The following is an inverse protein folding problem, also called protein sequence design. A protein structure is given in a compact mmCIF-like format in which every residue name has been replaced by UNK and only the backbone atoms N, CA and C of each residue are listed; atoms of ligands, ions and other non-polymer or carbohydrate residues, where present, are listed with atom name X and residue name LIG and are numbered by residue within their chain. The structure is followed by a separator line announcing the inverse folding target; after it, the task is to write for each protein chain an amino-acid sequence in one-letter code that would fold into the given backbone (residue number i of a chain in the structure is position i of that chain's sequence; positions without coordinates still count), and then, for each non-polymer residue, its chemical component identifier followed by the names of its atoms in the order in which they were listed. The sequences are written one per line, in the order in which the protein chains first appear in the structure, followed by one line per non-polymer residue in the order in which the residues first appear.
data_IF_771570476122
#
_entry.id   IF_771570476122
#
_cell.length_a   1.000
_cell.length_b   1.000
_cell.length_c   1.000
_cell.angle_alpha   90.00
_cell.angle_beta   90.00
_cell.angle_gamma   90.00
#
_symmetry.space_group_name_H-M   'P 1'
#
loop_
_entity.id
_entity.type
_entity.pdbx_description
1 polymer ?
#
# COMPACT_ATOMS: atom_id res chain seq x y z
N UNK A 1 -4.81 6.97 12.84
CA UNK A 1 -3.40 6.70 12.30
C UNK A 1 -2.95 6.45 11.06
N UNK A 2 -1.49 7.12 10.78
CA UNK A 2 -0.91 7.35 9.48
C UNK A 2 -0.02 6.22 9.52
N UNK A 3 0.06 5.53 8.38
CA UNK A 3 1.49 4.27 7.95
C UNK A 3 1.33 5.06 7.12
N UNK A 4 2.92 5.03 6.61
CA UNK A 4 3.95 5.92 6.02
C UNK A 4 4.41 4.31 5.35
N UNK A 5 3.58 4.52 3.85
CA UNK A 5 3.93 3.01 2.86
C UNK A 5 5.88 3.86 2.13
N UNK A 6 6.44 3.45 2.64
CA UNK A 6 7.96 4.10 1.89
C UNK A 6 8.15 5.67 1.93
N UNK A 7 8.84 6.04 2.99
CA UNK A 7 8.79 7.50 3.14
C UNK A 7 10.03 7.99 1.53
N UNK A 8 10.01 9.22 1.62
CA UNK A 8 10.93 9.80 -0.07
C UNK A 8 12.00 10.32 0.40
N UNK A 9 13.38 10.15 0.32
CA UNK A 9 14.57 10.05 0.57
C UNK A 9 15.30 11.54 0.96
N UNK A 10 14.73 12.50 0.79
CA UNK A 10 14.96 13.67 1.21
C UNK A 10 14.68 14.56 2.90
N UNK A 11 13.41 13.66 3.25
CA UNK A 11 13.28 14.23 4.41
C UNK A 11 14.11 13.02 5.52
N UNK A 12 14.21 11.99 5.01
CA UNK A 12 14.68 10.61 6.22
C UNK A 12 15.72 11.25 7.39
N UNK A 13 16.88 12.21 6.66
CA UNK A 13 17.75 12.13 7.79
C UNK A 13 17.35 12.58 9.12
N UNK A 14 16.31 13.40 9.20
CA UNK A 14 15.89 14.27 10.27
C UNK A 14 14.51 13.86 11.02
N UNK A 15 14.32 12.88 10.32
CA UNK A 15 13.15 11.77 11.09
C UNK A 15 14.02 10.28 11.64
N UNK A 16 14.65 9.20 11.06
CA UNK A 16 15.39 8.50 11.20
C UNK A 16 15.82 8.77 12.40
N UNK A 17 16.85 9.55 12.75
CA UNK A 17 17.51 9.99 14.13
C UNK A 17 16.71 9.83 15.73
N UNK A 18 15.46 9.56 15.50
CA UNK A 18 14.73 9.87 16.29
C UNK A 18 13.47 8.58 16.32
N UNK A 19 13.58 7.70 15.30
CA UNK A 19 12.41 6.60 15.25
C UNK A 19 12.81 5.43 16.17
N UNK A 20 12.06 4.97 16.65
CA UNK A 20 11.76 4.23 17.32
C UNK A 20 11.83 2.57 16.78
N UNK A 21 12.22 1.66 16.57
CA UNK A 21 12.43 0.54 16.03
C UNK A 21 12.29 -0.57 16.95
N UNK A 22 11.60 -1.73 16.88
CA UNK A 22 11.19 -2.81 17.64
C UNK A 22 11.20 -3.88 17.34
N UNK A 23 12.23 -4.99 17.60
CA UNK A 23 12.69 -5.91 17.18
C UNK A 23 11.55 -7.08 17.77
N UNK A 24 11.31 -6.92 19.10
CA UNK A 24 10.50 -8.49 20.10
C UNK A 24 8.93 -7.36 20.00
N UNK A 25 8.14 -8.83 19.68
CA UNK A 25 6.76 -8.59 19.93
C UNK A 25 6.82 -7.88 21.28
N UNK A 26 6.88 -8.44 22.60
CA UNK A 26 6.58 -7.66 23.57
C UNK A 26 7.67 -6.35 24.28
N UNK A 27 8.80 -5.92 23.60
CA UNK A 27 8.95 -4.76 23.72
C UNK A 27 7.78 -3.89 22.86
N UNK A 28 7.64 -4.28 21.75
CA UNK A 28 6.56 -3.43 21.23
C UNK A 28 5.18 -3.07 21.96
N UNK A 29 4.56 -4.01 22.16
CA UNK A 29 3.61 -4.39 23.22
C UNK A 29 3.74 -2.98 24.62
N UNK A 30 4.83 -3.25 25.19
CA UNK A 30 4.96 -2.68 26.36
C UNK A 30 5.18 -1.28 26.17
N UNK A 31 5.27 -0.68 24.68
CA UNK A 31 5.30 0.16 24.32
C UNK A 31 3.81 1.06 24.38
N UNK A 32 3.15 0.01 24.21
CA UNK A 32 1.88 0.14 23.42
C UNK A 32 0.94 0.63 24.51
N UNK A 33 1.72 0.18 26.41
CA UNK A 33 1.10 0.00 27.03
C UNK A 33 -0.28 -1.16 27.14
N UNK A 34 0.06 -2.13 26.03
CA UNK A 34 -0.58 -3.89 26.14
C UNK A 34 -0.43 -4.80 26.81
N UNK A 35 -0.97 -5.53 27.44
CA UNK A 35 -0.53 -6.83 27.75
C UNK A 35 0.70 -7.71 27.25
N UNK A 36 1.59 -8.33 28.13
CA UNK A 36 2.37 -9.09 27.55
C UNK A 36 2.01 -10.38 26.54
N UNK A 37 2.66 -10.69 25.54
CA UNK A 37 2.16 -11.95 24.74
C UNK A 37 2.26 -12.93 25.70
N UNK A 38 1.18 -13.96 25.62
CA UNK A 38 1.88 -15.44 26.12
C UNK A 38 2.29 -16.28 25.49
N UNK A 39 2.51 -15.94 24.18
CA UNK A 39 3.91 -16.18 23.07
C UNK A 39 4.60 -15.42 22.60
N UNK A 40 6.13 -15.73 22.66
CA UNK A 40 7.03 -14.44 22.45
C UNK A 40 7.04 -14.33 20.94
N UNK A 41 6.38 -14.50 19.95
CA UNK A 41 6.39 -14.38 18.58
C UNK A 41 4.81 -14.09 18.28
N UNK A 42 4.16 -14.18 18.82
CA UNK A 42 2.63 -14.26 18.62
C UNK A 42 1.76 -13.78 19.52
N UNK A 43 1.25 -12.47 19.39
CA UNK A 43 -0.44 -12.16 20.19
C UNK A 43 -1.85 -12.06 19.62
N UNK A 44 -2.34 -12.17 20.25
CA UNK A 44 -3.80 -12.42 19.96
C UNK A 44 -5.21 -11.55 20.88
N UNK A 45 -5.47 -10.21 20.74
CA UNK A 45 -6.08 -9.50 21.21
C UNK A 45 -7.45 -9.35 21.02
N UNK A 46 -8.29 -9.80 21.32
CA UNK A 46 -10.15 -9.71 20.79
C UNK A 46 -10.87 -9.30 22.10
N UNK A 47 -11.63 -7.76 21.46
CA UNK A 47 -12.53 -7.34 22.72
C UNK A 47 -13.68 -8.42 22.22
N UNK A 48 -14.08 -9.06 23.16
CA UNK A 48 -15.01 -9.91 23.41
C UNK A 48 -15.85 -9.48 24.43
N UNK A 49 -17.06 -8.88 24.75
CA UNK A 49 -18.25 -8.87 25.71
C UNK A 49 -17.74 -7.11 26.12
N UNK A 50 -17.75 -6.26 27.46
CA UNK A 50 -17.40 -4.90 27.98
C UNK A 50 -15.78 -4.87 27.69
N UNK A 51 -15.30 -5.55 27.55
CA UNK A 51 -13.93 -5.67 26.97
C UNK A 51 -13.33 -4.62 25.63
N UNK A 52 -12.05 -4.00 26.13
CA UNK A 52 -11.48 -3.05 25.14
C UNK A 52 -10.35 -3.21 24.52
N UNK A 53 -10.18 -3.10 23.25
CA UNK A 53 -8.71 -2.81 23.13
C UNK A 53 -8.29 -1.63 23.36
N UNK A 54 -6.88 -1.71 24.16
CA UNK A 54 -6.06 -0.36 24.36
C UNK A 54 -5.65 0.40 23.09
N UNK A 55 -6.09 1.32 22.90
CA UNK A 55 -5.88 2.11 22.04
C UNK A 55 -4.66 3.32 22.93
N UNK A 56 -3.99 3.47 22.86
CA UNK A 56 -2.80 4.94 23.00
C UNK A 56 -3.72 6.07 22.83
N UNK A 57 -4.17 6.56 23.76
CA UNK A 57 -4.60 8.06 24.09
C UNK A 57 -3.61 9.35 23.70
N UNK A 58 -2.42 9.34 23.10
CA UNK A 58 -1.64 10.47 22.79
C UNK A 58 -1.28 9.65 21.24
N UNK A 59 -0.63 11.05 20.64
CA UNK A 59 -0.13 10.76 19.38
C UNK A 59 1.36 10.27 19.74
N UNK A 60 1.90 9.70 18.54
CA UNK A 60 2.74 8.72 18.74
C UNK A 60 4.02 9.51 17.77
N UNK A 61 5.75 9.88 18.29
CA UNK A 61 6.49 9.43 17.06
C UNK A 61 6.21 8.41 16.33
N UNK A 62 6.66 8.56 15.40
CA UNK A 62 6.91 7.32 13.90
C UNK A 62 8.07 6.52 14.62
N UNK A 63 7.33 5.16 14.44
CA UNK A 63 7.90 4.46 14.86
C UNK A 63 8.11 3.09 14.20
N UNK A 64 8.55 1.82 14.09
CA UNK A 64 8.93 0.51 13.26
C UNK A 64 8.91 -1.08 14.07
N UNK A 65 8.54 -1.93 13.53
CA UNK A 65 8.53 -2.87 14.43
C UNK A 65 8.79 -4.45 13.60
N UNK A 66 9.28 -5.28 14.07
CA UNK A 66 9.54 -6.75 12.89
C UNK A 66 8.30 -7.52 13.09
N UNK A 67 6.97 -7.13 13.28
CA UNK A 67 6.09 -7.93 13.26
C UNK A 67 4.93 -7.41 12.04
N UNK A 68 4.84 -8.63 11.74
CA UNK A 68 3.13 -8.36 10.89
C UNK A 68 2.02 -7.89 11.89
N UNK A 69 0.82 -6.78 11.77
CA UNK A 69 0.20 -6.58 12.44
C UNK A 69 -1.50 -6.74 11.51
N UNK A 70 -2.39 -7.34 12.16
CA UNK A 70 -3.49 -7.82 11.79
C UNK A 70 -4.23 -6.98 12.50
N UNK A 71 -4.89 -5.95 12.30
CA UNK A 71 -6.02 -5.23 12.88
C UNK A 71 -7.97 -4.92 12.37
N UNK A 72 -8.20 -5.72 13.35
CA UNK A 72 -9.73 -4.67 12.89
C UNK A 72 -10.39 -3.67 13.78
N UNK A 73 -10.85 -2.25 13.23
CA UNK A 73 -11.28 -1.38 13.99
C UNK A 73 -12.60 -1.01 13.68
N UNK A 74 -13.72 -0.73 14.46
CA UNK A 74 -14.27 -0.19 14.51
C UNK A 74 -14.75 1.60 14.69
N UNK A 75 -15.51 2.54 14.16
CA UNK A 75 -15.34 3.79 13.90
C UNK A 75 -16.72 4.08 14.74
N UNK A 76 -16.16 4.80 15.78
CA UNK A 76 -17.12 5.80 17.04
C UNK A 76 -18.53 6.45 16.18
N UNK A 77 -17.46 7.42 16.09
CA UNK A 77 -17.66 8.75 15.28
C UNK A 77 -16.39 9.47 15.26
N UNK A 78 -16.40 10.92 13.85
CA UNK A 78 -14.88 11.03 13.94
C UNK A 78 -14.57 11.19 11.84
N UNK A 79 -14.37 12.17 11.38
CA UNK A 79 -14.56 12.68 9.98
C UNK A 79 -12.67 12.33 9.87
N UNK A 80 -12.66 10.68 9.70
CA UNK A 80 -11.47 10.14 9.23
C UNK A 80 -11.40 10.52 7.29
N UNK A 81 -10.80 11.56 6.99
CA UNK A 81 -10.74 12.12 5.69
C UNK A 81 -9.78 10.54 4.92
N UNK A 82 -10.27 9.51 4.76
CA UNK A 82 -9.81 8.58 4.53
C UNK A 82 -10.54 8.14 3.42
N UNK A 83 -9.83 7.68 1.97
CA UNK A 83 -10.44 7.73 1.05
C UNK A 83 -11.74 9.05 0.51
N UNK A 84 -11.28 9.58 -0.67
CA UNK A 84 -12.60 10.94 -1.06
C UNK A 84 -13.66 10.44 -1.38
N UNK A 85 -14.74 9.31 -0.49
CA UNK A 85 -15.98 9.01 -1.12
C UNK A 85 -16.67 8.68 0.35
N UNK A 86 -17.58 9.58 0.33
CA UNK A 86 -19.07 9.27 1.27
C UNK A 86 -19.44 8.05 0.65
N UNK A 87 -18.70 6.52 0.89
CA UNK A 87 -19.32 5.77 1.50
C UNK A 87 -19.77 5.43 2.45
N UNK A 88 -20.65 4.76 3.18
CA UNK A 88 -21.34 4.65 4.46
C UNK A 88 -21.04 3.32 5.30
N UNK A 89 -19.45 3.44 5.23
CA UNK A 89 -18.63 2.22 6.01
C UNK A 89 -18.34 2.56 7.08
N UNK A 90 -19.73 2.52 7.97
CA UNK A 90 -19.53 2.83 9.41
C UNK A 90 -19.36 1.43 10.34
N UNK A 91 -18.50 0.89 9.46
CA UNK A 91 -18.52 -1.10 10.26
C UNK A 91 -17.33 -1.25 10.30
N UNK A 92 -16.52 -0.25 10.49
CA UNK A 92 -15.18 -0.52 10.99
C UNK A 92 -14.09 -1.26 9.39
N UNK A 93 -13.00 -1.26 9.86
CA UNK A 93 -11.74 -1.71 8.64
C UNK A 93 -10.66 -1.88 9.37
N UNK A 94 -10.61 -3.27 8.37
CA UNK A 94 -9.44 -4.16 8.68
C UNK A 94 -7.97 -4.01 7.90
N UNK A 95 -7.42 -3.52 9.32
CA UNK A 95 -5.51 -2.79 8.70
C UNK A 95 -4.52 -3.97 8.83
N UNK A 96 -3.66 -3.94 7.58
CA UNK A 96 -2.41 -4.79 7.89
C UNK A 96 -1.19 -3.87 7.99
N UNK A 97 -0.02 -4.26 8.54
CA UNK A 97 1.30 -3.52 8.83
C UNK A 97 2.15 -4.69 8.53
N UNK A 98 3.39 -4.68 7.75
CA UNK A 98 4.38 -5.38 7.65
C UNK A 98 5.80 -5.10 8.54
N UNK A 99 5.99 -6.03 8.53
CA UNK A 99 7.38 -5.48 9.26
C UNK A 99 8.61 -4.93 9.01
N UNK A 100 8.73 -3.68 9.48
CA UNK A 100 9.98 -2.78 8.80
C UNK A 100 9.55 -1.39 8.81
N UNK A 101 7.42 -1.56 8.43
CA UNK A 101 6.63 -0.14 7.97
C UNK A 101 6.19 0.65 9.30
N UNK A 102 6.68 2.14 8.85
CA UNK A 102 6.36 2.90 9.90
C UNK A 102 5.20 3.24 10.02
N UNK A 103 4.53 3.58 11.40
CA UNK A 103 3.92 4.07 11.48
C UNK A 103 3.88 5.24 12.65
N UNK A 104 2.42 5.78 12.57
CA UNK A 104 2.29 6.43 13.48
C UNK A 104 0.59 7.10 13.73
N UNK A 105 0.28 7.40 14.54
CA UNK A 105 -0.58 7.77 15.18
C UNK A 105 -0.81 9.40 15.98
N UNK A 106 -2.15 10.06 15.79
CA UNK A 106 -2.38 11.32 16.33
C UNK A 106 -3.79 11.19 17.04
N UNK A 107 -3.72 12.33 18.11
CA UNK A 107 -5.20 11.91 19.04
C UNK A 107 -5.94 12.31 18.35
N UNK A 108 -6.01 12.78 17.14
CA UNK A 108 -7.56 13.29 16.48
C UNK A 108 -8.40 12.17 16.06
N UNK A 109 -7.76 10.88 16.08
CA UNK A 109 -8.97 9.51 15.67
C UNK A 109 -9.37 8.79 17.37
N UNK A 110 -10.89 8.46 17.47
CA UNK A 110 -11.51 7.92 18.43
C UNK A 110 -11.82 6.66 17.70
N UNK A 111 -11.05 5.50 18.06
CA UNK A 111 -11.35 4.41 17.49
C UNK A 111 -12.27 3.62 18.73
N UNK A 112 -13.58 2.88 18.17
CA UNK A 112 -14.15 1.87 19.12
C UNK A 112 -13.29 1.33 19.56
N UNK A 113 -13.24 1.35 20.97
CA UNK A 113 -12.53 -0.09 21.48
C UNK A 113 -13.40 -1.73 21.38
N UNK A 114 -13.53 -1.92 20.00
CA UNK A 114 -14.13 -3.22 19.75
C UNK A 114 -13.66 -4.06 18.21
N UNK A 115 -12.70 -4.89 18.58
CA UNK A 115 -12.17 -5.34 17.27
C UNK A 115 -11.22 -6.31 17.31
N UNK A 116 -10.31 -6.55 16.82
CA UNK A 116 -9.10 -7.45 17.14
C UNK A 116 -7.92 -7.19 17.06
N UNK A 117 -6.46 -7.83 17.41
CA UNK A 117 -5.89 -6.89 16.83
C UNK A 117 -4.79 -8.52 16.91
N UNK A 118 -4.43 -9.52 15.88
CA UNK A 118 -3.28 -10.28 15.83
C UNK A 118 -1.91 -9.54 15.39
N UNK A 119 -1.04 -9.67 16.14
CA UNK A 119 0.88 -9.54 15.79
C UNK A 119 1.43 -11.12 16.08
N UNK A 120 2.43 -11.15 15.05
CA UNK A 120 3.16 -11.96 15.07
C UNK A 120 4.53 -11.77 14.28
N UNK A 121 5.27 -12.32 14.40
CA UNK A 121 6.90 -12.45 13.92
C UNK A 121 7.07 -13.24 12.92
N UNK A 122 7.72 -13.16 11.95
CA UNK A 122 8.13 -13.36 10.82
C UNK A 122 8.59 -15.13 10.90
N UNK A 123 9.24 -15.29 11.94
CA UNK A 123 9.52 -16.67 12.11
C UNK A 123 9.09 -17.36 13.10
N UNK A 124 7.24 -17.06 13.12
CA UNK A 124 6.69 -17.45 14.12
C UNK A 124 5.99 -18.20 12.96
N UNK A 125 6.65 -18.37 11.47
CA UNK A 125 5.71 -18.57 9.89
C UNK A 125 6.62 -19.70 9.72
N UNK A 126 8.05 -19.83 10.09
CA UNK A 126 9.37 -20.45 9.55
C UNK A 126 8.80 -21.82 9.57
N UNK A 127 9.27 -22.44 8.09
CA UNK A 127 8.97 -24.04 7.49
C UNK A 127 7.56 -24.21 7.63
N UNK A 128 6.86 -23.18 7.00
CA UNK A 128 5.31 -23.41 7.09
C UNK A 128 5.26 -22.62 5.70
N UNK A 129 4.54 -23.37 4.36
CA UNK A 129 3.70 -22.84 3.27
C UNK A 129 3.15 -20.92 3.67
N UNK A 130 3.17 -21.00 4.89
CA UNK A 130 2.27 -19.31 4.91
C UNK A 130 3.29 -18.51 4.93
N UNK A 131 4.64 -18.48 5.00
CA UNK A 131 5.56 -17.77 5.44
C UNK A 131 6.44 -17.47 3.89
N UNK A 132 5.76 -18.47 2.85
CA UNK A 132 6.40 -18.21 1.43
C UNK A 132 5.36 -17.43 0.52
N UNK A 133 4.23 -17.63 1.04
CA UNK A 133 2.59 -16.94 0.13
C UNK A 133 2.78 -15.23 1.38
N UNK A 134 3.02 -14.84 2.26
CA UNK A 134 2.31 -13.98 3.19
C UNK A 134 3.33 -12.05 2.56
N UNK A 135 4.17 -12.91 1.95
CA UNK A 135 4.68 -11.96 0.93
C UNK A 135 4.71 -11.18 -0.29
N UNK A 136 3.57 -12.28 -0.98
CA UNK A 136 2.46 -12.00 -2.30
C UNK A 136 1.16 -11.07 -1.75
N UNK A 137 1.10 -11.40 -0.77
CA UNK A 137 -0.33 -10.32 -0.50
C UNK A 137 -0.15 -9.20 -0.33
N UNK A 138 -0.73 -8.11 -1.69
CA UNK A 138 -0.39 -6.83 -1.67
C UNK A 138 -0.98 -6.16 -0.46
N UNK A 139 -1.78 -6.29 0.32
CA UNK A 139 -2.21 -5.37 1.42
C UNK A 139 -0.95 -5.40 2.47
N UNK A 140 -0.51 -5.95 2.74
CA UNK A 140 0.63 -5.81 3.35
C UNK A 140 1.44 -5.02 3.15
N UNK A 141 1.65 -3.89 2.11
CA UNK A 141 2.36 -2.88 1.87
C UNK A 141 1.51 -1.82 1.10
N UNK A 142 0.08 -1.71 1.23
CA UNK A 142 -0.94 -0.77 0.94
C UNK A 142 -0.90 0.14 2.77
N UNK A 143 -1.06 1.12 2.21
CA UNK A 143 -1.24 2.58 3.03
C UNK A 143 -2.24 2.33 4.63
N UNK A 144 -2.36 2.49 5.31
CA UNK A 144 -4.04 2.35 6.06
C UNK A 144 -4.65 3.30 5.68
N UNK A 145 -4.89 4.06 4.62
CA UNK A 145 -5.35 4.26 3.51
C UNK A 145 -5.90 3.89 2.75
N UNK A 146 -5.91 2.90 2.59
CA UNK A 146 -6.43 1.66 1.71
C UNK A 146 -7.38 0.39 2.20
N UNK A 147 -7.21 0.62 3.51
CA UNK A 147 -7.82 -0.33 4.46
C UNK A 147 -9.12 -0.56 4.03
N UNK A 148 -9.12 -2.43 4.17
CA UNK A 148 -10.39 -3.27 3.83
C UNK A 148 -11.87 -2.86 4.50
N UNK A 149 -12.18 -2.39 4.02
CA UNK A 149 -14.11 -2.73 4.07
C UNK A 149 -14.62 -3.45 4.36
N UNK A 150 -15.04 -4.07 5.11
CA UNK A 150 -16.17 -5.30 5.33
C UNK A 150 -17.37 -4.93 5.56
N UNK A 151 -17.96 -6.13 4.57
CA UNK A 151 -19.99 -5.99 5.10
C UNK A 151 -19.82 -6.54 5.95
N UNK A 152 -21.26 -6.54 6.77
CA UNK A 152 -21.64 -7.43 8.02
C UNK A 152 -21.23 -8.87 8.06
N UNK A 153 -21.77 -9.26 6.93
CA UNK A 153 -21.28 -10.88 6.71
C UNK A 153 -19.83 -11.28 6.66
N UNK A 154 -19.16 -10.63 6.15
CA UNK A 154 -17.57 -10.55 5.97
C UNK A 154 -16.80 -10.60 7.12
N UNK A 155 -17.32 -9.59 7.86
CA UNK A 155 -16.84 -9.23 9.66
C UNK A 155 -17.00 -10.29 10.35
N UNK A 156 -18.62 -11.23 10.15
CA UNK A 156 -18.96 -12.14 10.59
C UNK A 156 -17.47 -13.26 10.77
N UNK A 157 -17.46 -13.17 9.30
CA UNK A 157 -16.31 -14.74 8.96
C UNK A 157 -15.39 -14.51 9.59
N UNK A 158 -14.69 -12.99 9.36
CA UNK A 158 -13.56 -12.92 9.79
C UNK A 158 -13.28 -13.05 11.25
N UNK A 159 -14.33 -12.48 12.46
CA UNK A 159 -14.18 -12.45 13.37
C UNK A 159 -14.12 -14.03 13.99
N UNK A 160 -15.16 -14.93 13.35
CA UNK A 160 -15.17 -16.39 14.03
C UNK A 160 -13.97 -16.94 13.39
N UNK A 161 -13.13 -16.38 12.84
CA UNK A 161 -11.69 -17.64 12.17
C UNK A 161 -11.06 -16.80 13.81
N UNK A 162 -11.05 -15.23 13.74
CA UNK A 162 -9.95 -14.78 15.02
C UNK A 162 -10.46 -15.37 16.20
N UNK A 163 -11.74 -15.39 16.31
CA UNK A 163 -12.48 -16.54 17.63
C UNK A 163 -11.74 -17.66 17.94
N UNK A 164 -11.43 -18.72 17.02
CA UNK A 164 -10.81 -19.69 16.90
C UNK A 164 -9.19 -19.94 17.19
N UNK A 165 -8.93 -18.56 16.50
CA UNK A 165 -7.11 -18.42 16.79
C UNK A 165 -7.04 -18.14 18.50
N UNK A 166 -8.35 -17.17 18.50
CA UNK A 166 -7.87 -16.50 19.87
C UNK A 166 -8.12 -17.83 20.97
N UNK A 167 -8.71 -18.93 20.47
CA UNK A 167 -8.95 -19.89 21.13
C UNK A 167 -7.98 -20.70 21.96
N UNK A 168 -7.21 -21.10 20.20
CA UNK A 168 -6.31 -21.41 19.94
C UNK A 168 -5.00 -21.36 20.84
N UNK A 169 -4.87 -19.87 20.94
CA UNK A 169 -3.97 -19.29 21.74
C UNK A 169 -3.68 -19.00 22.81
N UNK A 170 -5.39 -19.24 23.43
CA UNK A 170 -5.41 -19.25 25.60
C UNK A 170 -5.37 -20.45 25.87
N UNK A 171 -5.34 -21.55 24.98
CA UNK A 171 -4.85 -23.19 25.64
C UNK A 171 -3.54 -23.55 25.55
N UNK A 172 -3.55 -24.22 26.60
CA UNK A 172 -1.99 -24.82 26.90
C UNK A 172 -1.55 -25.72 25.51
N UNK A 173 -1.08 -25.19 25.39
CA UNK A 173 0.10 -25.19 23.70
C UNK A 173 0.48 -26.46 23.81
N UNK A 174 0.48 -27.30 22.54
CA UNK A 174 0.15 -28.47 22.47
C UNK A 174 1.55 -28.67 21.31
N UNK A 175 1.90 -29.89 20.91
CA UNK A 175 2.43 -30.02 19.27
C UNK A 175 1.51 -29.34 18.07
N UNK A 176 0.32 -29.56 18.22
CA UNK A 176 -1.04 -29.20 16.86
C UNK A 176 -1.03 -27.92 17.12
N UNK A 177 -0.95 -27.23 18.13
CA UNK A 177 -1.65 -25.52 18.54
C UNK A 177 -1.12 -24.72 17.52
N UNK A 178 -0.09 -24.72 17.39
CA UNK A 178 0.73 -23.74 16.37
C UNK A 178 0.50 -23.98 14.43
N UNK A 179 0.30 -25.20 14.41
CA UNK A 179 -0.26 -25.46 13.12
C UNK A 179 -2.02 -25.12 12.63
N UNK A 180 -2.34 -25.71 13.89
CA UNK A 180 -4.08 -24.72 13.80
C UNK A 180 -3.71 -23.77 13.77
N UNK A 181 -3.31 -22.85 13.92
CA UNK A 181 -3.24 -21.06 14.58
C UNK A 181 -2.78 -20.83 13.08
N UNK A 182 -1.64 -21.30 12.78
CA UNK A 182 -1.33 -21.10 11.47
C UNK A 182 -1.88 -21.43 9.97
N UNK A 183 -2.97 -22.09 10.63
CA UNK A 183 -4.05 -22.58 9.30
C UNK A 183 -5.28 -21.76 9.35
N UNK A 184 -5.43 -21.36 10.29
CA UNK A 184 -6.39 -20.68 10.96
C UNK A 184 -6.33 -18.92 10.36
N UNK A 185 -4.96 -18.42 10.10
CA UNK A 185 -4.01 -17.64 9.77
C UNK A 185 -4.03 -17.40 8.34
N UNK A 186 -3.48 -18.50 7.70
CA UNK A 186 -3.75 -18.72 5.97
C UNK A 186 -5.06 -18.24 5.58
N UNK A 187 -6.24 -19.02 6.46
CA UNK A 187 -7.86 -18.82 6.03
C UNK A 187 -8.36 -17.61 6.01
N UNK A 188 -7.55 -16.60 7.06
CA UNK A 188 -7.98 -15.59 7.56
C UNK A 188 -7.18 -14.53 6.13
N UNK A 189 -6.05 -14.67 5.88
CA UNK A 189 -5.36 -13.88 4.55
C UNK A 189 -6.26 -14.07 3.25
N UNK A 190 -6.60 -15.53 3.11
CA UNK A 190 -7.17 -15.58 1.67
C UNK A 190 -8.15 -15.10 1.83
N UNK A 191 -9.36 -15.07 2.47
CA UNK A 191 -10.35 -14.31 2.61
C UNK A 191 -10.14 -12.75 2.93
N UNK A 192 -9.34 -12.15 3.62
CA UNK A 192 -8.88 -10.78 3.14
C UNK A 192 -8.53 -10.32 1.80
N UNK A 193 -7.55 -11.44 0.97
CA UNK A 193 -7.28 -11.29 -0.08
C UNK A 193 -8.63 -11.05 -1.15
N UNK A 194 -9.61 -12.19 -1.17
CA UNK A 194 -10.65 -12.00 -1.72
C UNK A 194 -11.43 -11.18 -1.49
N UNK A 195 -11.82 -10.22 -0.25
CA UNK A 195 -12.64 -9.03 0.20
C UNK A 195 -11.68 -7.45 -0.51
N UNK A 196 -10.61 -7.42 -0.48
CA UNK A 196 -9.43 -6.78 -1.12
C UNK A 196 -10.31 -6.88 -2.62
N UNK A 197 -9.94 -7.66 -3.05
CA UNK A 197 -10.45 -7.92 -5.03
C UNK A 197 -11.61 -7.79 -5.59
N UNK A 198 -12.92 -8.11 -4.21
CA UNK A 198 -14.26 -7.07 -4.51
C UNK A 198 -13.97 -6.10 -4.17
N UNK A 199 -13.39 -5.48 -3.65
CA UNK A 199 -13.18 -3.51 -3.06
C UNK A 199 -12.73 -3.39 -3.92
N UNK A 200 -11.84 -3.55 -5.04
CA UNK A 200 -11.82 -3.28 -6.39
C UNK A 200 -12.86 -3.15 -7.66
N UNK A 201 -13.33 -4.48 -7.76
CA UNK A 201 -14.43 -4.68 -8.58
C UNK A 201 -15.74 -3.79 -8.21
N UNK A 202 -16.15 -3.60 -7.49
CA UNK A 202 -17.07 -2.62 -7.12
C UNK A 202 -16.83 -0.94 -6.93
N UNK A 203 -15.92 -0.72 -7.49
CA UNK A 203 -15.16 0.67 -7.31
C UNK A 203 -14.64 1.47 -8.62
N UNK A 204 -15.84 1.24 -9.72
CA UNK A 204 -15.10 1.59 -11.11
C UNK A 204 -15.36 3.32 -11.07
N UNK A 205 -15.88 3.59 -10.09
CA UNK A 205 -15.64 5.60 -10.02
C UNK A 205 -14.68 5.84 -9.67
N UNK A 206 -14.06 5.12 -8.50
CA UNK A 206 -12.98 5.69 -7.92
C UNK A 206 -11.86 5.07 -8.33
N UNK A 207 -12.38 4.44 -9.24
CA UNK A 207 -10.83 3.98 -10.02
C UNK A 207 -10.54 4.35 -11.11
N UNK A 208 -11.95 4.67 -12.00
CA UNK A 208 -11.39 6.21 -12.61
C UNK A 208 -10.96 7.04 -12.57
N UNK A 209 -11.60 7.58 -11.27
CA UNK A 209 -10.89 8.38 -10.52
C UNK A 209 -9.75 8.74 -10.44
N UNK A 210 -9.25 7.17 -9.43
CA UNK A 210 -7.48 7.09 -9.83
C UNK A 210 -6.53 7.42 -10.99
N UNK A 211 -6.89 6.97 -12.34
CA UNK A 211 -7.15 6.75 -13.02
C UNK A 211 -6.78 8.43 -13.86
N UNK A 212 -7.77 9.17 -14.03
CA UNK A 212 -7.95 10.44 -14.55
C UNK A 212 -6.90 11.72 -13.63
N UNK A 213 -6.57 11.09 -12.19
CA UNK A 213 -5.75 11.52 -11.03
C UNK A 213 -4.23 11.55 -11.75
N UNK A 214 -4.16 9.81 -11.89
CA UNK A 214 -2.66 9.91 -12.21
C UNK A 214 -2.59 10.25 -13.76
N UNK A 215 -3.42 10.36 -14.63
CA UNK A 215 -3.52 10.93 -15.97
C UNK A 215 -3.09 12.22 -15.85
N UNK A 216 -3.82 13.54 -14.82
CA UNK A 216 -3.56 14.54 -14.67
C UNK A 216 -2.41 14.94 -13.62
N UNK A 217 -1.97 13.68 -13.08
CA UNK A 217 -0.34 14.27 -12.48
C UNK A 217 0.54 14.07 -13.01
N UNK A 218 0.66 13.28 -13.78
CA UNK A 218 1.60 13.18 -15.63
C UNK A 218 1.43 14.46 -16.25
N UNK A 219 0.62 14.67 -16.63
CA UNK A 219 0.32 15.74 -18.05
C UNK A 219 1.08 16.72 -16.59
N UNK A 220 0.63 17.48 -15.66
CA UNK A 220 1.17 18.57 -14.60
C UNK A 220 2.92 18.29 -14.92
N UNK A 221 3.48 17.26 -14.79
CA UNK A 221 4.47 17.39 -14.81
C UNK A 221 5.28 17.40 -15.95
N UNK A 222 4.88 16.75 -16.96
CA UNK A 222 5.35 17.32 -18.23
C UNK A 222 5.21 19.01 -18.51
N UNK A 223 3.87 19.40 -18.47
CA UNK A 223 4.18 20.65 -18.31
C UNK A 223 4.72 21.85 -17.90
N UNK A 224 5.27 21.01 -16.71
CA UNK A 224 5.75 22.36 -15.49
C UNK A 224 7.46 22.71 -15.56
N UNK A 225 7.73 21.51 -16.68
CA UNK A 225 9.38 21.90 -17.15
C UNK A 225 10.04 21.15 -16.09
N UNK A 226 9.62 20.54 -15.05
CA UNK A 226 10.40 19.54 -14.16
C UNK A 226 11.18 18.51 -14.64
N UNK A 227 10.87 18.35 -16.07
CA UNK A 227 11.42 16.90 -16.52
C UNK A 227 13.06 17.28 -17.02
N UNK A 228 13.52 18.42 -17.38
CA UNK A 228 14.83 18.73 -17.70
C UNK A 228 15.51 18.84 -16.36
N UNK A 229 15.15 19.16 -15.65
CA UNK A 229 15.76 19.16 -13.95
C UNK A 229 16.10 18.10 -12.93
N UNK A 230 14.29 17.35 -12.90
CA UNK A 230 14.37 15.94 -12.16
C UNK A 230 14.56 14.72 -13.22
N UNK A 231 14.03 15.09 -13.90
CA UNK A 231 13.69 13.38 -14.99
C UNK A 231 12.02 12.89 -15.20
N UNK A 232 12.34 12.16 -15.72
CA UNK A 232 11.28 11.55 -15.60
C UNK A 232 10.82 10.81 -14.05
N UNK A 233 9.54 11.11 -13.36
CA UNK A 233 8.89 11.00 -11.99
C UNK A 233 9.04 9.56 -11.80
N UNK A 234 9.58 8.90 -10.74
CA UNK A 234 9.38 7.42 -10.22
C UNK A 234 7.74 7.52 -10.14
N UNK A 235 7.10 6.24 -10.42
CA UNK A 235 6.10 5.59 -10.27
C UNK A 235 5.60 5.85 -8.14
N UNK A 236 6.77 5.57 -7.87
CA UNK A 236 6.56 5.84 -6.29
C UNK A 236 6.25 7.58 -5.68
N UNK A 237 7.10 8.36 -6.16
CA UNK A 237 6.83 9.93 -6.37
C UNK A 237 5.26 10.23 -6.87
N UNK A 238 4.82 9.61 -7.77
CA UNK A 238 3.60 10.01 -8.35
C UNK A 238 2.69 9.33 -7.32
N UNK A 239 2.46 7.97 -6.90
CA UNK A 239 1.83 7.64 -5.81
C UNK A 239 2.02 8.20 -4.45
N UNK A 240 2.86 8.41 -4.20
CA UNK A 240 2.87 9.41 -2.97
C UNK A 240 2.51 11.27 -3.23
N UNK A 241 2.53 11.75 -4.32
CA UNK A 241 1.08 13.01 -4.28
C UNK A 241 0.24 12.59 -4.58
N UNK A 242 -0.33 11.54 -5.10
CA UNK A 242 -1.73 10.59 -4.89
C UNK A 242 -1.41 10.18 -3.69
N UNK A 243 -0.76 10.62 -2.85
CA UNK A 243 -1.55 9.63 -1.36
C UNK A 243 -2.37 8.24 -1.13
N UNK A 244 -1.54 7.37 -2.17
CA UNK A 244 -1.74 6.09 -2.21
C UNK A 244 -0.22 5.12 -2.35
N UNK A 245 -0.27 4.48 -1.64
CA UNK A 245 0.83 3.65 -2.03
C UNK A 245 0.96 3.19 -3.89
N UNK A 246 2.46 3.06 -4.20
CA UNK A 246 3.07 2.61 -5.41
C UNK A 246 2.23 1.30 -5.88
N UNK A 247 2.31 0.24 -4.61
CA UNK A 247 1.44 -1.14 -5.29
C UNK A 247 0.00 -0.72 -5.11
N UNK A 248 -0.52 -0.17 -4.41
CA UNK A 248 -2.29 0.19 -4.54
C UNK A 248 -2.34 0.61 -6.14
N UNK A 249 -1.65 1.30 -6.49
CA UNK A 249 -1.80 2.44 -7.58
C UNK A 249 -1.62 1.33 -8.66
N UNK A 250 -0.47 0.84 -8.54
CA UNK A 250 -0.34 -0.44 -9.73
C UNK A 250 -1.06 -1.33 -10.02
N UNK A 251 -1.86 -1.93 -8.94
CA UNK A 251 -2.82 -2.90 -8.72
C UNK A 251 -4.09 -2.10 -9.35
N UNK A 252 -4.52 -1.10 -9.07
CA UNK A 252 -5.51 -0.53 -9.57
C UNK A 252 -5.92 -0.12 -10.73
N UNK A 253 -4.76 0.14 -11.66
CA UNK A 253 -4.63 0.73 -13.02
C UNK A 253 -4.42 -0.70 -13.80
N UNK A 254 -3.92 -1.41 -13.15
CA UNK A 254 -3.54 -2.84 -13.79
C UNK A 254 -4.64 -3.45 -14.04
N UNK A 255 -5.90 -3.88 -13.01
CA UNK A 255 -7.03 -4.63 -13.11
C UNK A 255 -8.15 -3.66 -14.15
N UNK A 256 -8.13 -2.28 -13.77
CA UNK A 256 -9.24 -1.67 -14.83
C UNK A 256 -8.52 -1.65 -16.20
N UNK A 257 -7.46 -1.48 -16.16
CA UNK A 257 -6.31 -1.45 -18.06
C UNK A 257 -6.11 -2.25 -18.70
N UNK A 258 -5.41 -3.36 -18.05
CA UNK A 258 -4.49 -4.32 -18.39
C UNK A 258 -3.50 -3.86 -18.33
N UNK A 259 -3.24 -2.51 -17.78
CA UNK A 259 -1.66 -1.90 -18.46
C UNK A 259 -1.18 -2.00 -16.64
N UNK A 260 0.25 -2.15 -16.75
CA UNK A 260 0.96 -1.34 -15.32
C UNK A 260 1.04 0.02 -15.11
N UNK A 261 1.46 0.75 -14.17
CA UNK A 261 1.22 1.90 -14.12
C UNK A 261 3.15 2.96 -14.78
N UNK A 262 3.75 1.83 -15.20
CA UNK A 262 4.76 2.28 -15.62
C UNK A 262 4.30 2.15 -16.94
N UNK A 263 3.61 1.29 -17.61
CA UNK A 263 3.38 1.25 -18.75
C UNK A 263 2.64 2.29 -19.24
N UNK A 264 1.35 2.86 -18.35
CA UNK A 264 0.96 4.20 -18.34
C UNK A 264 1.75 5.01 -18.75
N UNK A 265 2.72 5.76 -17.76
CA UNK A 265 3.63 6.43 -17.75
C UNK A 265 4.59 6.70 -19.16
N UNK A 266 5.02 5.02 -19.51
CA UNK A 266 5.43 5.21 -20.99
C UNK A 266 4.75 5.33 -22.28
N UNK A 267 3.19 5.10 -22.32
CA UNK A 267 2.59 5.50 -22.56
C UNK A 267 2.27 6.85 -23.45
N UNK A 268 2.01 8.00 -22.29
CA UNK A 268 2.15 9.12 -21.80
C UNK A 268 3.47 9.87 -22.71
N UNK A 269 4.57 9.69 -22.03
CA UNK A 269 5.73 9.97 -22.34
C UNK A 269 5.79 9.63 -24.18
N UNK A 270 5.03 8.84 -24.48
CA UNK A 270 5.73 8.28 -26.38
C UNK A 270 4.65 9.46 -27.09
N UNK A 271 3.06 9.24 -26.52
CA UNK A 271 2.45 10.60 -27.00
C UNK A 271 3.04 11.84 -27.32
N UNK A 272 4.00 12.24 -26.11
CA UNK A 272 4.27 13.54 -25.85
C UNK A 272 5.53 13.38 -27.07
N UNK A 273 5.96 12.71 -27.17
CA UNK A 273 7.40 12.59 -27.80
C UNK A 273 6.94 12.85 -29.36
N UNK A 274 5.77 11.90 -29.44
CA UNK A 274 5.05 12.38 -31.46
C UNK A 274 5.26 13.95 -31.37
N UNK A 275 4.26 14.40 -30.50
CA UNK A 275 4.20 16.17 -31.00
C UNK A 275 5.55 16.61 -30.62
N UNK A 276 6.40 16.15 -30.01
CA UNK A 276 8.02 17.14 -30.50
C UNK A 276 8.54 16.64 -31.05
N UNK A 277 8.84 15.72 -31.87
CA UNK A 277 9.47 14.93 -33.07
C UNK A 277 8.86 15.46 -34.21
N UNK A 278 7.75 16.33 -34.44
CA UNK A 278 7.33 16.53 -35.49
C UNK A 278 7.90 18.15 -35.56
N UNK A 279 8.26 19.03 -34.44
CA UNK A 279 9.16 20.04 -34.18
C UNK A 279 10.73 19.95 -35.23
N UNK A 280 10.50 20.90 -36.32
CA UNK A 280 11.60 20.23 -37.36
C UNK A 280 13.16 21.18 -36.61
N UNK A 281 13.56 22.17 -36.13
CA UNK A 281 14.37 22.47 -35.16
C UNK A 281 14.80 21.26 -34.32
N UNK A 282 14.77 20.52 -33.49
CA UNK A 282 15.21 19.57 -32.76
C UNK A 282 15.42 18.12 -32.82
N UNK A 283 17.13 17.86 -32.70
CA UNK A 283 17.66 16.41 -32.83
C UNK A 283 16.58 15.47 -32.11
N UNK A 284 16.94 14.42 -32.49
CA UNK A 284 16.04 13.24 -31.46
C UNK A 284 17.08 13.54 -30.23
N UNK A 285 18.52 13.70 -29.76
CA UNK A 285 18.87 13.79 -28.97
C UNK A 285 18.10 14.68 -27.62
N UNK A 286 17.91 16.05 -28.77
CA UNK A 286 17.24 17.57 -27.71
C UNK A 286 15.96 16.57 -27.53
N UNK A 287 15.32 16.23 -28.42
CA UNK A 287 13.80 15.65 -27.87
C UNK A 287 13.86 14.34 -26.61
N UNK A 288 14.46 13.67 -26.78
CA UNK A 288 15.04 12.73 -25.47
C UNK A 288 15.39 13.38 -24.36
N UNK A 289 16.40 14.07 -24.28
CA UNK A 289 16.79 15.32 -22.87
C UNK A 289 15.62 16.20 -22.55
N UNK A 290 14.94 16.57 -23.56
CA UNK A 290 13.95 17.45 -22.80
C UNK A 290 12.27 16.57 -22.50
N UNK A 291 12.34 15.52 -22.69
CA UNK A 291 11.19 14.42 -22.13
C UNK A 291 11.76 13.82 -20.98
N UNK A 292 13.27 14.56 -20.31
CA UNK A 292 13.89 14.59 -18.81
C UNK A 292 14.17 12.74 -19.22
N UNK A 293 14.94 11.90 -20.16
CA UNK A 293 16.01 11.06 -20.22
C UNK A 293 17.02 11.72 -20.36
N UNK A 294 18.13 10.60 -19.51
CA UNK A 294 19.78 10.96 -19.16
C UNK A 294 20.47 10.52 -20.77
N UNK A 295 20.01 9.27 -21.01
CA UNK A 295 20.57 8.64 -22.04
C UNK A 295 19.82 8.68 -23.38
N UNK A 296 19.92 9.47 -24.22
CA UNK A 296 18.75 9.50 -25.77
C UNK A 296 18.62 7.79 -26.30
N UNK A 297 19.86 6.84 -26.24
CA UNK A 297 19.72 5.33 -26.86
C UNK A 297 18.39 4.78 -25.95
N UNK A 298 17.86 5.09 -24.61
CA UNK A 298 17.27 4.47 -23.88
C UNK A 298 15.60 5.09 -24.57
N UNK A 299 15.67 6.41 -25.06
CA UNK A 299 14.59 6.86 -25.13
C UNK A 299 14.17 6.21 -26.47
N UNK A 300 15.23 6.01 -27.62
CA UNK A 300 14.95 5.23 -29.03
C UNK A 300 14.53 4.07 -28.99
N UNK A 301 14.88 2.98 -27.77
CA UNK A 301 14.39 1.69 -27.77
C UNK A 301 13.28 1.71 -27.30
N UNK A 302 12.72 2.33 -26.29
CA UNK A 302 11.54 2.81 -25.63
C UNK A 302 10.45 3.15 -26.48
N UNK A 303 10.44 4.31 -27.65
CA UNK A 303 10.38 4.44 -28.50
C UNK A 303 9.82 3.48 -29.70
N UNK A 304 10.41 2.79 -30.12
CA UNK A 304 10.76 1.98 -30.92
C UNK A 304 9.75 0.52 -30.47
N UNK A 305 10.04 0.12 -29.30
CA UNK A 305 9.27 -0.88 -28.85
C UNK A 305 7.82 -0.08 -28.37
N UNK A 306 7.52 1.04 -28.50
CA UNK A 306 5.78 1.23 -28.01
C UNK A 306 5.53 1.22 -29.87
N UNK A 307 6.12 2.02 -30.80
CA UNK A 307 5.96 2.21 -31.87
C UNK A 307 5.96 1.21 -33.46
N UNK A 308 7.08 0.99 -32.81
CA UNK A 308 7.15 -0.35 -33.95
C UNK A 308 8.12 0.15 -34.78
N UNK A 309 8.18 1.60 -34.76
CA UNK A 309 9.48 2.57 -35.84
C UNK A 309 10.52 2.99 -34.86
N UNK A 310 11.64 3.37 -35.21
CA UNK A 310 12.42 4.60 -34.16
C UNK A 310 11.87 5.92 -34.30
N UNK A 311 11.99 7.13 -33.54
CA UNK A 311 12.08 8.13 -33.51
C UNK A 311 12.16 8.92 -34.84
N UNK A 312 13.72 8.80 -35.45
CA UNK A 312 14.09 9.19 -36.76
C UNK A 312 13.16 8.69 -38.47
N UNK A 313 12.89 7.40 -38.13
CA UNK A 313 11.78 6.78 -39.04
C UNK A 313 10.31 7.39 -38.95
N UNK A 314 9.84 7.75 -37.20
CA UNK A 314 8.60 7.98 -37.52
C UNK A 314 8.80 10.08 -37.98
N UNK A 315 9.93 10.43 -37.50
CA UNK A 315 10.04 12.05 -38.47
C UNK A 315 9.63 11.88 -39.74
N UNK A 316 10.58 10.94 -40.11
CA UNK A 316 10.65 11.06 -41.84
C UNK A 316 9.75 10.81 -42.27
N UNK A 317 8.60 9.57 -41.89
CA UNK A 317 7.52 9.30 -42.37
C UNK A 317 6.45 10.23 -42.20
N UNK A 318 6.43 11.41 -40.86
CA UNK A 318 5.20 12.39 -41.23
C UNK A 318 5.71 13.71 -41.16
N UNK A 319 6.85 13.85 -41.04
CA UNK A 319 7.06 15.33 -41.63
C UNK A 319 7.00 15.46 -43.45
N UNK A 320 6.63 14.61 -44.23
CA UNK A 320 6.74 14.44 -45.71
C UNK A 320 5.23 15.14 -46.12
N UNK A 321 4.29 15.19 -45.21
CA UNK A 321 2.44 15.49 -45.77
C UNK A 321 2.86 17.52 -45.08
#
# INVERSE_FOLDING_TARGET
MIVYSNLDIGGINKLLEKMKHFKTLSSYLDYLGLPRPEHPMLSVFNSKGDGYLPCPRESSPPITNDCYSISFKKYVDGNLNYGRTKYDFTNGALIFIAPGQVLQWDDSVVFERKGFSINFHEDFLKGTELAQQIKKYSFFSYSVNEALHLSPKEEKQVESIVENIDIEYQNNQDEFSKEIIISQLDTLLKYANRFYERQFLNRKELSNDLLEKFKTHVSKFFESRQLQEKGIPSIEQIAGKMMVSQRYLSDTLKKETGKTTTEHLHLYIIEEAKHILLQPDKSISEVAYELGFEYPPYFSRLFKKKEGISPTEYREKYNLN
#
